data_IF_219221684845
#
_entry.id   IF_219221684845
#
_cell.length_a   1.000
_cell.length_b   1.000
_cell.length_c   1.000
_cell.angle_alpha   90.00
_cell.angle_beta   90.00
_cell.angle_gamma   90.00
#
_symmetry.space_group_name_H-M   'P 1'
#
loop_
_entity.id
_entity.type
_entity.pdbx_description
1 polymer ?
#
# COMPACT_ATOMS: atom_id res chain seq x y z
N UNK A 1 9.19 4.16 21.23
CA UNK A 1 10.00 2.73 19.86
C UNK A 1 8.79 1.81 20.38
N UNK A 2 8.07 1.89 19.55
CA UNK A 2 7.00 0.74 19.13
C UNK A 2 7.49 -0.73 18.12
N UNK A 3 8.74 -0.58 17.60
CA UNK A 3 8.84 -1.91 17.34
C UNK A 3 9.49 -2.95 17.95
N UNK A 4 10.31 -2.26 19.03
CA UNK A 4 11.16 -3.19 19.64
C UNK A 4 10.06 -3.89 21.16
N UNK A 5 9.06 -3.40 21.27
CA UNK A 5 8.00 -3.04 22.09
C UNK A 5 7.71 -4.59 22.34
N UNK A 6 7.60 -5.18 23.98
CA UNK A 6 6.20 -6.50 23.59
C UNK A 6 5.37 -6.29 24.70
N UNK A 7 4.23 -7.13 24.41
CA UNK A 7 3.82 -7.58 25.34
C UNK A 7 3.05 -8.80 25.70
N UNK A 8 2.77 -9.14 26.67
CA UNK A 8 2.66 -10.16 26.99
C UNK A 8 1.24 -10.46 27.42
N UNK A 9 0.55 -9.69 27.02
CA UNK A 9 -0.46 -10.07 26.46
C UNK A 9 -1.37 -10.87 25.12
N UNK A 10 -2.01 -12.09 25.60
CA UNK A 10 -2.21 -12.46 24.23
C UNK A 10 -3.45 -12.52 24.18
N UNK A 11 -4.63 -12.80 22.73
CA UNK A 11 -5.42 -12.92 22.48
C UNK A 11 -5.77 -13.85 21.52
N UNK A 12 -7.31 -14.26 21.01
CA UNK A 12 -7.40 -14.47 19.88
C UNK A 12 -8.08 -14.13 19.29
N UNK A 13 -7.62 -14.40 17.69
CA UNK A 13 -7.80 -13.58 16.28
C UNK A 13 -9.35 -13.93 16.13
N UNK A 14 -10.47 -13.13 15.60
CA UNK A 14 -11.37 -13.22 16.03
C UNK A 14 -12.06 -13.93 14.10
N UNK A 15 -10.62 -13.71 13.53
CA UNK A 15 -11.14 -14.14 12.31
C UNK A 15 -10.38 -16.01 11.85
N UNK A 16 -9.75 -15.98 12.51
CA UNK A 16 -8.70 -17.47 12.21
C UNK A 16 -9.18 -17.95 13.89
N UNK A 17 -9.70 -17.56 14.64
CA UNK A 17 -9.57 -18.17 16.23
C UNK A 17 -7.98 -18.95 16.23
N UNK A 18 -7.40 -18.05 16.21
CA UNK A 18 -6.16 -18.64 16.58
C UNK A 18 -5.28 -18.20 17.56
N UNK A 19 -4.70 -18.26 18.45
CA UNK A 19 -3.99 -17.29 19.65
C UNK A 19 -2.83 -17.01 19.34
N UNK A 20 -2.87 -15.41 19.62
CA UNK A 20 -1.81 -14.49 18.97
C UNK A 20 -1.38 -13.55 20.01
N UNK A 21 -0.10 -12.94 20.24
CA UNK A 21 0.31 -12.32 20.82
C UNK A 21 -0.06 -10.87 20.66
N UNK A 22 -0.52 -10.07 21.82
CA UNK A 22 -1.23 -8.84 21.45
C UNK A 22 0.41 -7.69 20.74
N UNK A 23 0.86 -8.26 20.71
CA UNK A 23 2.31 -7.04 20.08
C UNK A 23 3.46 -8.47 19.92
N UNK A 24 3.99 -8.42 18.92
CA UNK A 24 5.10 -9.35 18.49
C UNK A 24 6.23 -8.52 18.41
N UNK A 25 7.19 -8.47 18.66
CA UNK A 25 8.88 -8.07 18.44
C UNK A 25 8.94 -7.63 17.59
N UNK A 26 9.55 -6.98 16.77
CA UNK A 26 9.90 -6.31 15.66
C UNK A 26 8.97 -6.48 14.29
N UNK A 27 7.63 -6.05 15.01
CA UNK A 27 6.61 -5.99 14.23
C UNK A 27 6.34 -4.57 14.61
N UNK A 28 5.82 -3.62 13.76
CA UNK A 28 4.90 -2.33 13.82
C UNK A 28 3.65 -2.72 14.41
N UNK A 29 2.85 -1.68 15.15
CA UNK A 29 1.47 -2.42 15.45
C UNK A 29 0.87 -1.75 14.27
N UNK A 30 -0.54 -2.59 13.89
CA UNK A 30 -1.22 -2.16 13.17
C UNK A 30 -2.23 -0.71 13.58
N UNK A 31 -2.60 -0.71 14.77
CA UNK A 31 -2.73 1.23 15.50
C UNK A 31 -2.54 1.35 16.38
N UNK A 32 -2.37 1.96 17.27
CA UNK A 32 -2.05 2.99 18.67
C UNK A 32 -2.69 2.67 19.51
N UNK A 33 -3.85 2.20 20.17
CA UNK A 33 -4.71 1.94 20.39
C UNK A 33 -6.09 2.12 20.24
N UNK A 34 -7.23 2.05 21.35
CA UNK A 34 -8.49 2.38 20.88
C UNK A 34 -9.04 3.48 22.29
N UNK A 35 -9.49 4.73 21.90
CA UNK A 35 -10.17 5.52 22.73
C UNK A 35 -10.84 4.76 23.81
N UNK A 36 -11.11 3.96 24.34
CA UNK A 36 -11.61 3.34 25.06
C UNK A 36 -10.68 2.53 26.43
N UNK A 37 -9.75 2.57 26.25
CA UNK A 37 -8.23 1.94 26.86
C UNK A 37 -7.39 2.85 26.72
N UNK A 38 -6.00 2.78 27.12
CA UNK A 38 -4.78 3.82 27.49
C UNK A 38 -4.22 3.76 25.92
N UNK A 39 -4.65 4.50 24.87
CA UNK A 39 -4.06 4.89 23.73
C UNK A 39 -2.31 5.38 24.06
N UNK A 40 -1.33 4.60 23.30
CA UNK A 40 0.00 4.64 23.06
C UNK A 40 0.81 3.65 24.19
N UNK A 41 0.07 3.49 25.15
CA UNK A 41 0.48 2.41 26.41
C UNK A 41 -0.30 0.88 25.80
N UNK A 42 -1.46 0.97 25.14
CA UNK A 42 -2.37 -0.28 24.83
C UNK A 42 -2.34 -0.81 23.52
N UNK A 43 -1.30 -1.00 22.60
CA UNK A 43 -1.36 -0.77 21.24
C UNK A 43 -1.86 -2.28 20.96
N UNK A 44 -2.32 -1.92 19.17
CA UNK A 44 -3.05 -3.73 19.01
C UNK A 44 -4.29 -3.50 18.91
N UNK A 45 -5.43 -2.34 19.71
CA UNK A 45 -6.49 -2.64 19.39
C UNK A 45 -7.42 -3.96 18.29
N UNK A 46 -6.71 -3.66 17.34
CA UNK A 46 -7.38 -4.31 16.18
C UNK A 46 -7.01 -6.19 16.44
N UNK A 47 -7.96 -6.79 16.47
CA UNK A 47 -7.89 -8.10 16.87
C UNK A 47 -8.47 -8.85 15.84
N UNK A 48 -9.02 -8.69 14.49
CA UNK A 48 -9.72 -9.72 13.31
C UNK A 48 -9.17 -10.52 13.06
N UNK A 49 -7.79 -10.33 13.18
CA UNK A 49 -6.26 -10.70 12.17
C UNK A 49 -5.17 -10.83 13.55
N UNK A 50 -4.21 -11.84 13.44
CA UNK A 50 -2.75 -11.58 13.81
C UNK A 50 -2.43 -10.48 12.99
N UNK A 51 -2.10 -9.52 13.36
CA UNK A 51 -1.59 -8.47 12.44
C UNK A 51 0.34 -7.65 12.60
N UNK A 52 0.56 -8.78 13.28
CA UNK A 52 2.16 -9.37 13.24
C UNK A 52 2.20 -10.14 11.97
N UNK A 53 1.61 -10.76 11.53
CA UNK A 53 2.02 -11.77 10.02
C UNK A 53 1.50 -10.62 8.94
N UNK A 54 0.60 -9.47 8.86
CA UNK A 54 0.35 -8.68 7.67
C UNK A 54 1.73 -8.19 6.60
N UNK A 55 2.04 -8.67 5.73
CA UNK A 55 2.63 -8.00 4.54
C UNK A 55 3.03 -6.56 4.54
N UNK A 56 1.72 -6.28 4.32
CA UNK A 56 2.15 -4.63 3.92
C UNK A 56 2.59 -3.96 5.31
N UNK A 57 1.90 -3.96 6.58
CA UNK A 57 2.74 -2.82 7.41
C UNK A 57 3.41 -2.84 7.78
N UNK A 58 4.25 -3.65 7.79
CA UNK A 58 6.38 -3.03 8.27
C UNK A 58 6.54 -2.30 6.86
N UNK A 59 5.90 -3.06 6.02
CA UNK A 59 6.74 -1.77 4.07
C UNK A 59 6.47 -1.29 4.33
N UNK A 60 4.70 -0.52 4.95
CA UNK A 60 4.48 0.96 4.66
C UNK A 60 5.22 1.86 5.84
N UNK A 61 5.69 1.26 7.15
CA UNK A 61 6.44 1.80 7.95
C UNK A 61 7.85 2.00 7.51
N UNK A 62 8.30 1.18 6.34
CA UNK A 62 9.86 1.62 5.75
C UNK A 62 9.76 3.01 5.13
N UNK A 63 8.55 2.77 3.87
CA UNK A 63 8.14 3.68 2.95
C UNK A 63 7.90 5.22 3.54
N UNK A 64 7.12 5.10 5.04
CA UNK A 64 7.05 6.17 5.51
C UNK A 64 7.76 6.75 6.41
N UNK A 65 9.04 6.14 6.85
CA UNK A 65 10.51 6.48 6.88
C UNK A 65 11.30 7.22 6.19
N UNK A 66 11.25 6.76 4.96
CA UNK A 66 11.96 7.52 3.61
C UNK A 66 11.45 8.86 3.36
N UNK A 67 9.68 8.66 3.24
CA UNK A 67 9.07 9.77 2.51
C UNK A 67 9.45 11.05 3.97
N UNK A 68 8.94 10.55 4.68
CA UNK A 68 8.98 11.43 5.93
C UNK A 68 10.15 12.56 6.22
N UNK A 69 11.22 11.47 5.93
CA UNK A 69 13.08 11.90 6.19
C UNK A 69 13.20 13.11 4.87
N UNK A 70 12.81 12.68 3.19
CA UNK A 70 13.31 13.38 1.97
C UNK A 70 12.33 15.18 2.00
N UNK A 71 10.55 14.25 2.44
CA UNK A 71 9.94 15.47 2.34
C UNK A 71 9.71 16.46 3.64
N UNK A 72 10.31 16.44 4.62
CA UNK A 72 10.14 16.96 5.86
C UNK A 72 11.65 17.52 6.48
N UNK A 73 12.17 15.87 6.99
CA UNK A 73 13.48 16.18 7.89
C UNK A 73 14.26 16.73 7.36
N UNK A 74 14.65 16.43 6.14
CA UNK A 74 16.31 17.03 5.39
C UNK A 74 15.74 18.57 5.28
N UNK A 75 14.42 18.75 4.85
CA UNK A 75 14.33 19.84 4.56
C UNK A 75 14.03 20.87 5.76
N UNK A 76 13.86 20.40 7.06
CA UNK A 76 13.50 21.63 8.48
C UNK A 76 14.40 21.61 9.10
N UNK A 77 15.35 20.39 9.46
CA UNK A 77 16.40 20.31 9.96
C UNK A 77 18.16 20.69 9.62
N UNK A 78 18.89 20.75 10.80
CA UNK A 78 20.10 20.64 9.85
C UNK A 78 20.79 19.36 9.98
N UNK A 79 21.53 19.67 8.70
CA UNK A 79 22.22 18.04 8.70
C UNK A 79 22.38 17.07 9.22
N UNK A 80 23.21 17.50 10.87
CA UNK A 80 23.57 16.86 11.76
C UNK A 80 22.06 15.83 12.67
N UNK A 81 21.09 16.98 12.59
CA UNK A 81 19.82 16.58 13.42
C UNK A 81 19.44 15.21 12.26
N UNK A 82 19.35 15.89 11.29
CA UNK A 82 18.49 14.55 10.10
C UNK A 82 19.14 13.38 9.70
N UNK A 83 20.28 13.48 9.65
CA UNK A 83 21.08 12.36 10.11
C UNK A 83 20.80 11.20 11.20
N UNK A 84 20.95 12.01 12.18
CA UNK A 84 20.37 11.60 13.76
C UNK A 84 19.08 10.62 13.61
N UNK A 85 17.74 11.18 13.17
CA UNK A 85 16.46 10.92 12.47
C UNK A 85 16.67 9.97 11.79
N UNK A 86 17.29 9.98 10.40
CA UNK A 86 17.69 8.98 9.70
C UNK A 86 18.35 7.69 10.25
N UNK A 87 19.40 7.78 10.82
CA UNK A 87 20.10 6.77 11.43
C UNK A 87 18.86 5.32 12.63
N UNK A 88 18.22 6.57 13.40
CA UNK A 88 16.95 5.86 13.86
C UNK A 88 16.07 5.21 12.82
N UNK A 89 15.49 5.93 12.03
CA UNK A 89 14.82 5.33 10.83
C UNK A 89 15.24 4.01 10.12
N UNK A 90 16.31 4.29 9.44
CA UNK A 90 17.33 3.12 9.20
C UNK A 90 17.53 2.11 10.04
N UNK A 91 17.73 2.29 11.06
CA UNK A 91 17.64 0.84 12.02
C UNK A 91 16.39 0.52 12.08
N UNK A 92 15.38 0.57 11.96
CA UNK A 92 14.33 -0.44 12.33
C UNK A 92 13.95 -0.27 10.96
N UNK A 93 14.06 -0.05 9.79
CA UNK A 93 13.64 -0.21 8.64
C UNK A 93 14.67 -1.32 7.75
N UNK A 94 15.94 -1.20 8.18
CA UNK A 94 16.64 -2.89 8.12
C UNK A 94 16.54 -4.24 8.62
N UNK A 95 15.74 -3.75 10.18
CA UNK A 95 15.90 -5.30 10.98
C UNK A 95 14.45 -5.18 10.25
N UNK A 96 13.43 -4.67 9.82
CA UNK A 96 12.08 -4.79 9.53
C UNK A 96 12.30 -5.80 7.64
N UNK A 97 12.74 -5.12 7.24
CA UNK A 97 13.40 -5.25 5.48
C UNK A 97 13.84 -6.90 5.68
N UNK A 98 15.23 -6.80 6.37
CA UNK A 98 15.76 -8.44 6.71
C UNK A 98 14.81 -9.71 7.08
N UNK A 99 14.03 -9.26 8.68
CA UNK A 99 12.94 -10.47 9.11
C UNK A 99 11.88 -10.55 7.52
N UNK A 100 11.00 -9.22 6.84
CA UNK A 100 11.09 -10.14 5.96
C UNK A 100 11.16 -10.23 5.01
N UNK A 101 12.20 -10.63 4.17
CA UNK A 101 13.03 -11.36 3.43
C UNK A 101 13.42 -12.99 4.07
N UNK A 102 13.84 -12.48 5.68
CA UNK A 102 13.94 -14.24 5.68
C UNK A 102 12.54 -15.21 6.00
N UNK A 103 11.35 -14.43 6.34
CA UNK A 103 10.15 -15.31 7.02
C UNK A 103 9.07 -15.42 5.75
N UNK A 104 9.90 -14.27 4.72
CA UNK A 104 8.46 -14.57 3.67
C UNK A 104 8.49 -14.31 2.35
N UNK A 105 9.87 -14.64 2.10
CA UNK A 105 10.27 -15.19 0.37
C UNK A 105 10.58 -16.30 0.77
N UNK A 106 9.45 -17.19 0.49
CA UNK A 106 9.65 -18.49 0.84
C UNK A 106 10.65 -20.06 -0.67
N UNK A 107 10.65 -19.18 -1.57
CA UNK A 107 10.95 -19.58 -3.16
C UNK A 107 12.36 -18.94 -3.08
N UNK A 108 13.21 -18.42 -2.58
CA UNK A 108 14.06 -17.33 -2.03
C UNK A 108 14.48 -16.61 -3.75
N UNK A 109 13.42 -16.70 -4.19
CA UNK A 109 13.86 -15.05 -5.51
C UNK A 109 14.20 -13.89 -4.98
N UNK A 110 14.11 -13.61 -4.08
CA UNK A 110 13.95 -12.04 -3.48
C UNK A 110 12.72 -11.69 -3.06
N UNK A 111 11.46 -11.99 -3.54
CA UNK A 111 10.07 -11.55 -3.58
C UNK A 111 9.48 -12.49 -2.50
N UNK A 112 8.14 -11.63 -1.64
CA UNK A 112 7.97 -12.07 -0.90
C UNK A 112 6.46 -12.81 -0.58
N UNK A 113 5.69 -13.83 -0.29
CA UNK A 113 4.79 -14.42 -0.80
C UNK A 113 3.63 -13.55 0.38
N UNK A 114 2.50 -13.36 -0.06
CA UNK A 114 1.35 -13.70 1.05
C UNK A 114 0.84 -15.06 1.46
N UNK A 115 0.54 -15.18 2.51
CA UNK A 115 0.46 -16.47 3.05
C UNK A 115 -0.96 -17.35 2.80
N UNK A 116 -1.86 -16.89 1.98
CA UNK A 116 -3.34 -17.33 1.52
C UNK A 116 -4.32 -17.28 2.44
N UNK A 117 -4.16 -16.23 3.19
CA UNK A 117 -5.14 -15.65 3.99
C UNK A 117 -4.95 -13.97 4.20
N UNK A 118 -5.66 -12.88 4.45
CA UNK A 118 -6.12 -11.76 4.49
C UNK A 118 -4.94 -11.14 5.34
N UNK A 119 -3.65 -11.38 5.02
CA UNK A 119 -2.60 -10.49 5.82
C UNK A 119 -1.83 -9.23 4.97
N UNK A 120 -3.12 -8.64 5.17
CA UNK A 120 -2.72 -7.26 4.84
C UNK A 120 -4.09 -6.23 4.81
N UNK A 121 -4.15 -4.77 4.20
CA UNK A 121 -5.42 -3.98 4.37
C UNK A 121 -6.26 -4.37 4.22
N UNK A 122 -6.07 -4.72 3.07
CA UNK A 122 -7.51 -5.64 2.47
C UNK A 122 -7.81 -7.20 3.18
N UNK A 123 -8.08 -6.92 4.33
CA UNK A 123 -8.51 -7.68 5.92
C UNK A 123 -9.36 -8.80 5.36
N UNK A 124 -10.37 -8.56 4.64
CA UNK A 124 -11.32 -9.59 4.12
C UNK A 124 -10.79 -10.51 2.42
N UNK A 125 -10.09 -9.78 1.99
CA UNK A 125 -9.67 -10.26 0.99
C UNK A 125 -8.64 -10.70 0.07
N UNK A 126 -8.28 -11.92 0.01
CA UNK A 126 -6.97 -13.35 0.24
C UNK A 126 -6.32 -13.18 -0.88
N UNK A 127 -5.11 -12.85 -0.26
CA UNK A 127 -4.20 -12.87 -1.58
C UNK A 127 -3.01 -14.20 -1.29
N UNK A 128 -2.65 -14.78 -2.05
CA UNK A 128 -1.59 -16.03 -2.18
C UNK A 128 -0.31 -16.07 -2.91
N UNK A 129 0.60 -16.37 -2.71
CA UNK A 129 2.18 -16.11 -3.37
C UNK A 129 2.41 -14.71 -3.45
N UNK A 130 3.24 -14.48 -4.52
CA UNK A 130 3.54 -13.44 -4.55
C UNK A 130 1.90 -12.32 -5.18
N UNK A 131 1.78 -10.82 -4.41
CA UNK A 131 0.50 -9.74 -5.09
C UNK A 131 1.22 -9.37 -5.38
N UNK A 132 0.52 -8.18 -6.95
CA UNK A 132 0.95 -6.92 -7.08
C UNK A 132 0.92 -6.12 -6.18
N UNK A 133 0.25 -5.92 -5.05
CA UNK A 133 0.25 -5.18 -4.25
C UNK A 133 1.17 -5.32 -2.85
N UNK A 134 0.86 -5.99 -2.19
CA UNK A 134 2.40 -6.20 -0.84
C UNK A 134 3.68 -6.40 -2.31
N UNK A 135 3.71 -7.06 -3.14
CA UNK A 135 4.89 -7.18 -4.24
C UNK A 135 5.69 -5.41 -4.41
N UNK A 136 4.66 -4.64 -5.39
CA UNK A 136 4.95 -3.84 -5.20
C UNK A 136 5.03 -2.71 -3.92
N UNK A 137 5.17 -3.07 -2.59
CA UNK A 137 5.02 -2.23 -1.66
C UNK A 137 6.54 -2.62 -1.18
N UNK A 138 6.75 -3.75 -1.40
CA UNK A 138 8.42 -5.06 -1.13
C UNK A 138 9.37 -4.23 -2.07
N UNK A 139 9.33 -4.21 -3.37
CA UNK A 139 10.19 -3.79 -4.09
C UNK A 139 10.70 -2.28 -4.08
N UNK A 140 9.56 -1.47 -3.51
CA UNK A 140 9.77 0.17 -2.99
C UNK A 140 10.32 0.44 -1.27
N UNK A 141 10.10 -0.96 -0.70
CA UNK A 141 11.14 -0.93 0.87
C UNK A 141 12.41 -1.41 0.79
N UNK A 142 12.38 -2.28 -0.25
CA UNK A 142 14.39 -2.69 -0.50
C UNK A 142 14.77 -1.44 -1.13
N UNK A 143 14.47 -0.78 -2.21
CA UNK A 143 14.75 0.59 -2.53
C UNK A 143 14.77 1.95 -1.47
N UNK A 144 13.85 2.15 -0.74
CA UNK A 144 13.60 2.73 0.28
C UNK A 144 14.63 2.82 1.06
N UNK A 145 14.99 1.28 2.11
CA UNK A 145 16.15 0.96 2.56
C UNK A 145 17.80 1.03 1.84
N UNK A 146 18.12 0.49 0.73
CA UNK A 146 19.11 1.30 0.30
C UNK A 146 19.52 2.73 0.09
N UNK A 147 18.16 3.44 -0.34
CA UNK A 147 18.58 4.83 -0.07
C UNK A 147 18.95 4.89 1.21
N UNK A 148 18.62 4.75 2.03
CA UNK A 148 18.63 5.23 3.62
C UNK A 148 20.20 4.66 3.96
N UNK A 149 20.59 3.37 3.27
CA UNK A 149 22.04 2.89 3.93
C UNK A 149 22.94 3.86 2.99
N UNK A 150 22.61 4.43 1.95
CA UNK A 150 23.53 4.97 0.86
C UNK A 150 23.47 6.45 1.93
N UNK A 151 22.64 7.25 2.05
CA UNK A 151 22.75 8.79 2.62
C UNK A 151 23.17 8.49 3.90
N UNK A 152 23.79 7.29 4.38
CA UNK A 152 24.22 7.16 5.74
C UNK A 152 25.66 6.61 5.82
N UNK A 153 26.15 6.33 4.62
CA UNK A 153 27.69 6.05 3.95
C UNK A 153 27.81 4.28 4.57
N UNK A 154 26.22 3.84 4.55
CA UNK A 154 26.43 2.46 4.76
C UNK A 154 26.66 1.08 3.43
N UNK A 155 27.42 1.55 2.84
CA UNK A 155 27.86 0.84 1.42
C UNK A 155 27.25 -0.76 0.78
N UNK A 156 27.94 -1.32 2.18
CA UNK A 156 27.69 -2.70 2.17
C UNK A 156 26.22 -3.21 2.17
N UNK A 157 25.65 -2.55 3.26
CA UNK A 157 24.24 -3.15 3.13
C UNK A 157 23.32 -2.08 1.88
N UNK A 158 23.67 -1.11 1.13
CA UNK A 158 22.84 -0.38 -0.21
C UNK A 158 23.53 -1.47 -0.79
N UNK A 159 24.68 -2.06 -1.32
CA UNK A 159 24.68 -3.23 -2.50
C UNK A 159 23.99 -4.07 -2.26
N UNK A 160 24.04 -5.08 -0.88
CA UNK A 160 22.93 -6.02 -0.33
C UNK A 160 21.59 -5.72 -0.87
N UNK A 161 21.02 -4.59 -0.57
CA UNK A 161 19.78 -4.39 -0.76
C UNK A 161 19.12 -4.29 -1.86
N UNK A 162 20.19 -3.29 -2.79
CA UNK A 162 20.37 -3.47 -4.24
C UNK A 162 19.89 -4.59 -5.07
N UNK A 163 20.89 -6.04 -4.60
CA UNK A 163 21.31 -7.23 -5.49
C UNK A 163 20.17 -7.90 -5.20
N UNK A 164 18.99 -7.48 -3.42
CA UNK A 164 17.89 -8.48 -3.35
C UNK A 164 16.74 -7.37 -4.44
N UNK A 165 16.52 -6.41 -4.85
CA UNK A 165 15.89 -5.62 -5.51
C UNK A 165 15.75 -6.04 -6.72
N UNK A 166 16.86 -6.26 -7.14
CA UNK A 166 17.03 -6.35 -8.68
C UNK A 166 16.30 -7.82 -8.69
N UNK A 167 16.80 -8.99 -8.03
CA UNK A 167 16.42 -10.21 -8.15
C UNK A 167 14.81 -10.16 -7.69
N UNK A 168 13.86 -9.36 -6.84
CA UNK A 168 13.26 -9.51 -6.79
C UNK A 168 12.01 -8.52 -7.48
N UNK A 169 12.30 -7.91 -8.37
CA UNK A 169 12.11 -7.02 -9.54
C UNK A 169 12.23 -8.15 -10.71
N UNK A 170 13.19 -8.82 -11.10
CA UNK A 170 13.00 -10.06 -11.79
C UNK A 170 11.65 -11.04 -11.76
N UNK A 171 11.55 -11.52 -10.14
CA UNK A 171 10.35 -12.44 -9.67
C UNK A 171 9.22 -11.47 -10.03
N UNK A 172 9.44 -10.38 -9.99
CA UNK A 172 7.95 -9.67 -10.09
C UNK A 172 7.12 -9.31 -11.46
N UNK A 173 7.90 -9.18 -11.71
CA UNK A 173 7.47 -8.93 -13.39
C UNK A 173 7.27 -10.59 -13.97
N UNK A 174 8.18 -11.29 -13.90
CA UNK A 174 8.20 -13.10 -14.59
C UNK A 174 7.12 -13.64 -14.09
N UNK A 175 6.78 -13.22 -12.75
CA UNK A 175 5.27 -13.99 -12.06
C UNK A 175 4.44 -13.50 -11.99
N UNK A 176 3.97 -12.03 -12.10
CA UNK A 176 2.82 -10.90 -12.13
C UNK A 176 2.63 -10.54 -13.75
N UNK A 177 3.06 -10.09 -14.38
CA UNK A 177 3.05 -9.23 -15.97
C UNK A 177 2.29 -9.91 -16.94
N UNK A 178 1.17 -9.83 -16.89
CA UNK A 178 0.62 -10.41 -18.12
C UNK A 178 0.66 -9.74 -19.48
N UNK A 179 1.40 -8.73 -19.64
CA UNK A 179 1.79 -7.89 -20.83
C UNK A 179 0.61 -6.58 -20.65
N UNK A 180 -0.40 -6.44 -20.50
CA UNK A 180 -1.07 -5.37 -20.05
C UNK A 180 -1.22 -4.30 -18.46
N UNK A 181 -1.33 -5.66 -17.62
CA UNK A 181 -1.35 -5.44 -16.21
C UNK A 181 -0.35 -6.25 -15.17
N UNK A 182 -0.38 -5.61 -13.87
CA UNK A 182 0.28 -6.82 -13.13
C UNK A 182 -1.13 -7.82 -12.67
N UNK A 183 -1.15 -8.76 -12.72
CA UNK A 183 -1.99 -9.86 -11.99
C UNK A 183 -2.44 -9.40 -10.53
N UNK A 184 -3.70 -10.19 -9.67
CA UNK A 184 -4.23 -10.06 -8.41
C UNK A 184 -2.80 -10.22 -7.79
N UNK A 185 -2.73 -11.90 -7.99
CA UNK A 185 -1.61 -12.43 -7.03
C UNK A 185 -1.51 -13.89 -7.71
N UNK A 186 -0.27 -14.55 -7.32
CA UNK A 186 -0.33 -15.97 -7.86
C UNK A 186 -1.81 -16.87 -8.06
N UNK A 187 -2.02 -16.53 -7.02
CA UNK A 187 -3.63 -18.02 -6.95
C UNK A 187 -4.65 -17.97 -8.79
N UNK A 188 -4.56 -19.17 -9.03
CA UNK A 188 -5.66 -19.46 -10.20
C UNK A 188 -6.90 -18.87 -10.13
N UNK A 189 -7.48 -18.57 -8.63
CA UNK A 189 -8.76 -18.36 -7.97
C UNK A 189 -9.18 -17.00 -8.38
N UNK A 190 -8.58 -16.13 -8.15
CA UNK A 190 -8.38 -14.63 -8.15
C UNK A 190 -7.69 -14.17 -10.19
N UNK A 191 -7.75 -15.08 -10.93
CA UNK A 191 -6.91 -15.36 -12.21
C UNK A 191 -8.11 -13.87 -12.88
N UNK A 192 -7.75 -13.27 -13.58
CA UNK A 192 -8.13 -11.87 -14.83
C UNK A 192 -8.46 -10.89 -13.87
N UNK A 193 -8.76 -10.68 -12.39
CA UNK A 193 -8.87 -9.65 -11.69
C UNK A 193 -7.61 -8.80 -12.00
N UNK A 194 -8.29 -7.06 -12.20
CA UNK A 194 -7.75 -6.06 -12.29
C UNK A 194 -7.49 -5.53 -10.57
N UNK A 195 -6.73 -5.41 -10.16
CA UNK A 195 -6.71 -4.37 -8.75
C UNK A 195 -6.57 -3.01 -9.21
N UNK A 196 -7.53 -2.12 -8.23
CA UNK A 196 -6.96 -0.98 -8.47
C UNK A 196 -5.64 -0.42 -7.72
N UNK A 197 -5.50 -1.21 -6.65
CA UNK A 197 -3.74 -0.88 -5.99
C UNK A 197 -3.06 -1.57 -6.38
N UNK A 198 -2.65 -2.50 -7.55
CA UNK A 198 -2.07 -3.07 -8.18
C UNK A 198 -0.48 -2.65 -7.93
N UNK A 199 -0.22 -0.95 -7.52
CA UNK A 199 0.70 -0.78 -8.27
C UNK A 199 0.87 0.47 -6.87
N UNK A 200 0.89 0.07 -5.94
CA UNK A 200 0.87 0.73 -4.35
C UNK A 200 2.10 1.50 -4.50
N UNK A 201 3.43 0.43 -4.20
CA UNK A 201 4.59 0.89 -3.64
C UNK A 201 5.47 1.69 -5.14
N UNK A 202 5.19 1.64 -6.13
CA UNK A 202 5.77 1.89 -7.69
C UNK A 202 4.67 3.65 -6.90
N UNK A 203 3.81 3.52 -6.92
CA UNK A 203 3.01 4.79 -6.94
C UNK A 203 3.87 5.57 -5.36
N UNK A 204 3.90 4.79 -4.30
CA UNK A 204 4.69 5.59 -3.45
C UNK A 204 6.11 6.27 -3.36
N UNK A 205 7.09 5.38 -4.84
CA UNK A 205 8.15 5.67 -5.19
C UNK A 205 7.60 7.04 -6.04
N UNK A 206 7.41 7.02 -7.05
CA UNK A 206 6.71 8.46 -8.10
C UNK A 206 6.21 9.67 -7.07
N UNK A 207 5.25 9.44 -5.95
CA UNK A 207 5.30 10.46 -5.25
C UNK A 207 6.76 10.98 -4.43
N UNK A 208 7.26 10.12 -4.40
CA UNK A 208 9.04 10.81 -3.67
C UNK A 208 9.58 11.42 -5.09
N UNK A 209 9.36 11.18 -6.26
CA UNK A 209 10.42 11.28 -7.41
C UNK A 209 11.28 10.54 -7.08
N UNK A 210 11.54 8.93 -6.94
CA UNK A 210 12.35 8.41 -6.84
C UNK A 210 12.58 7.81 -8.25
N UNK A 211 13.20 6.70 -7.94
CA UNK A 211 14.04 5.72 -9.42
C UNK A 211 12.85 5.18 -9.51
N UNK A 212 12.25 4.79 -11.00
CA UNK A 212 11.10 3.86 -11.68
C UNK A 212 11.43 2.43 -11.82
N UNK A 213 10.99 1.67 -10.83
CA UNK A 213 11.83 0.07 -10.83
C UNK A 213 10.57 -0.53 -11.69
N UNK A 214 9.66 0.08 -12.48
CA UNK A 214 9.33 -0.91 -13.71
C UNK A 214 9.28 0.00 -14.88
N UNK A 215 8.99 -0.31 -15.91
CA UNK A 215 9.50 0.30 -17.33
C UNK A 215 7.94 1.17 -17.12
N UNK A 216 8.48 2.28 -17.88
CA UNK A 216 7.18 3.30 -18.28
C UNK A 216 5.87 2.76 -18.82
N UNK A 217 6.66 1.66 -19.82
CA UNK A 217 5.05 1.18 -20.41
C UNK A 217 4.41 0.18 -19.54
N UNK A 218 5.20 -0.48 -18.81
CA UNK A 218 4.40 -1.66 -17.64
C UNK A 218 3.57 -0.47 -16.84
N UNK A 219 4.00 0.50 -16.62
CA UNK A 219 3.60 1.66 -15.56
C UNK A 219 2.23 2.13 -16.28
N UNK A 220 2.05 2.74 -17.52
CA UNK A 220 1.35 3.32 -18.36
C UNK A 220 0.42 2.46 -18.85
N UNK A 221 0.68 1.12 -19.38
CA UNK A 221 -0.35 0.35 -19.39
C UNK A 221 -1.10 0.02 -18.30
N UNK A 222 -0.72 -0.55 -17.13
CA UNK A 222 -1.69 -0.90 -16.01
C UNK A 222 -2.13 -0.33 -15.50
N UNK A 223 -2.23 1.22 -15.20
CA UNK A 223 -3.24 2.34 -15.05
C UNK A 223 -3.73 2.65 -16.22
N UNK A 224 -3.48 2.13 -17.40
CA UNK A 224 -4.83 2.43 -18.38
C UNK A 224 -5.76 1.91 -18.54
N UNK A 225 -5.04 0.29 -17.96
CA UNK A 225 -6.20 -1.05 -17.81
C UNK A 225 -6.82 -0.69 -16.64
N UNK A 226 -5.91 -0.39 -15.64
CA UNK A 226 -7.04 0.39 -14.17
C UNK A 226 -8.33 1.64 -14.48
N UNK A 227 -7.99 2.61 -15.41
CA UNK A 227 -8.89 3.25 -15.84
C UNK A 227 -10.12 2.93 -16.59
N UNK A 228 -9.92 2.08 -17.44
CA UNK A 228 -10.39 1.96 -18.47
C UNK A 228 -11.82 0.63 -17.85
N UNK A 229 -11.10 -0.01 -17.00
CA UNK A 229 -12.11 -0.94 -16.12
C UNK A 229 -12.79 -0.75 -15.26
N UNK A 230 -11.41 -0.48 -13.86
CA UNK A 230 -11.98 -0.16 -12.60
C UNK A 230 -12.87 1.14 -12.35
N UNK A 231 -12.63 2.30 -13.30
CA UNK A 231 -13.10 3.33 -13.37
C UNK A 231 -14.35 3.44 -14.41
N UNK A 232 -14.12 3.28 -15.49
CA UNK A 232 -14.68 3.32 -16.87
C UNK A 232 -15.95 2.40 -16.78
N UNK A 233 -15.69 1.44 -16.73
CA UNK A 233 -16.83 0.28 -16.80
C UNK A 233 -17.81 0.47 -15.86
N UNK A 234 -16.92 0.13 -14.61
CA UNK A 234 -18.08 0.41 -13.21
C UNK A 234 -18.85 1.41 -13.01
N UNK A 235 -19.89 1.46 -12.58
CA UNK A 235 -21.21 2.89 -12.68
C UNK A 235 -20.95 3.61 -13.37
N UNK A 236 -20.65 3.34 -14.68
CA UNK A 236 -20.23 4.33 -15.84
C UNK A 236 -19.04 5.49 -15.65
N UNK A 237 -18.41 5.22 -14.59
CA UNK A 237 -17.00 6.24 -14.47
C UNK A 237 -17.69 7.40 -13.48
N UNK A 238 -18.11 6.97 -12.74
CA UNK A 238 -18.91 8.17 -11.98
C UNK A 238 -18.80 7.70 -10.42
N UNK A 239 -18.12 7.40 -9.92
CA UNK A 239 -17.99 6.69 -8.57
C UNK A 239 -16.54 6.72 -7.93
N UNK A 240 -15.89 6.76 -9.17
CA UNK A 240 -14.50 6.39 -8.66
C UNK A 240 -14.02 4.61 -8.98
N UNK A 241 -12.93 4.21 -8.90
CA UNK A 241 -12.45 2.77 -8.92
C UNK A 241 -12.55 1.60 -7.95
N UNK A 242 -13.81 1.16 -8.79
CA UNK A 242 -13.83 -0.50 -7.57
C UNK A 242 -12.64 -1.25 -7.33
N UNK A 243 -12.35 -2.16 -6.37
CA UNK A 243 -11.14 -2.60 -5.94
C UNK A 243 -10.78 -3.68 -6.57
N UNK A 244 -11.71 -4.59 -7.19
CA UNK A 244 -11.47 -5.83 -8.19
C UNK A 244 -12.55 -5.79 -9.33
N UNK A 245 -12.14 -5.97 -10.78
CA UNK A 245 -12.92 -6.06 -11.60
C UNK A 245 -12.62 -7.15 -12.52
N UNK A 246 -12.70 -7.93 -13.25
CA UNK A 246 -12.83 -8.48 -14.60
C UNK A 246 -12.51 -7.61 -15.91
N UNK A 247 -11.84 -8.07 -17.15
CA UNK A 247 -11.84 -7.43 -18.21
C UNK A 247 -13.08 -7.81 -19.17
N UNK A 248 -13.85 -8.29 -18.66
CA UNK A 248 -15.53 -8.69 -19.47
C UNK A 248 -15.97 -7.70 -18.89
N UNK A 249 -15.91 -6.53 -17.64
CA UNK A 249 -16.34 -5.44 -16.96
C UNK A 249 -17.25 -6.27 -15.95
N UNK A 250 -17.26 -7.36 -15.67
CA UNK A 250 -17.93 -8.30 -14.23
C UNK A 250 -17.07 -7.54 -12.41
N UNK A 251 -17.37 -7.19 -11.98
CA UNK A 251 -16.86 -6.70 -10.60
C UNK A 251 -16.64 -8.21 -9.87
N UNK A 252 -15.20 -8.18 -9.41
CA UNK A 252 -14.98 -9.11 -8.41
C UNK A 252 -15.96 -9.39 -6.94
N UNK A 253 -16.35 -10.72 -6.92
CA UNK A 253 -17.39 -10.69 -5.49
C UNK A 253 -16.66 -11.93 -5.04
N UNK A 254 -15.77 -12.13 -5.07
CA UNK A 254 -14.73 -13.33 -4.01
C UNK A 254 -14.42 -12.42 -2.45
N UNK A 255 -14.65 -10.85 -2.61
CA UNK A 255 -14.93 -10.51 -1.37
C UNK A 255 -16.16 -9.28 -1.42
N UNK A 256 -16.16 -8.82 0.17
CA UNK A 256 -16.81 -8.16 0.06
C UNK A 256 -16.22 -6.55 -0.58
N UNK A 257 -15.07 -6.52 -0.52
CA UNK A 257 -13.75 -5.48 -0.61
C UNK A 257 -13.31 -5.48 -1.70
N UNK A 258 -13.58 -6.29 -2.59
CA UNK A 258 -13.37 -6.25 -4.43
C UNK A 258 -14.51 -5.71 -4.64
N UNK A 259 -15.29 -5.65 -4.04
CA UNK A 259 -16.94 -5.04 -4.52
C UNK A 259 -17.14 -3.77 -4.18
N UNK A 260 -16.07 -3.10 -3.62
CA UNK A 260 -15.89 -1.46 -2.61
C UNK A 260 -15.25 -0.82 -4.05
N UNK A 261 -15.67 0.31 -3.66
CA UNK A 261 -14.99 1.36 -4.10
C UNK A 261 -13.81 1.88 -2.52
N UNK A 262 -13.35 2.16 -2.86
CA UNK A 262 -12.03 2.59 -1.31
C UNK A 262 -11.76 4.09 -1.82
N UNK A 263 -12.33 4.95 -1.61
CA UNK A 263 -12.26 6.85 -1.78
C UNK A 263 -10.47 6.62 -1.00
N UNK A 264 -9.75 6.62 0.02
CA UNK A 264 -8.39 6.66 0.27
C UNK A 264 -7.81 6.27 -1.49
N UNK A 265 -8.20 5.12 -1.26
CA UNK A 265 -7.01 4.42 -2.74
C UNK A 265 -7.67 4.71 -3.96
N UNK A 266 -8.43 5.84 -4.17
CA UNK A 266 -9.32 6.04 -5.85
C UNK A 266 -8.59 7.50 -5.78
N UNK A 267 -8.49 8.27 -4.41
CA UNK A 267 -7.37 9.72 -4.43
C UNK A 267 -6.44 9.20 -4.89
N UNK A 268 -5.79 8.24 -4.49
CA UNK A 268 -4.03 7.98 -4.32
C UNK A 268 -4.08 7.45 -5.88
N UNK A 269 -5.06 6.80 -6.17
CA UNK A 269 -4.76 6.45 -7.78
C UNK A 269 -4.61 7.81 -8.61
N UNK A 270 -5.83 8.19 -8.16
CA UNK A 270 -5.92 9.32 -9.15
C UNK A 270 -4.66 10.37 -8.87
N UNK A 271 -3.72 10.54 -7.98
CA UNK A 271 -3.13 11.86 -7.84
C UNK A 271 -1.50 10.54 -8.79
N UNK A 272 -1.42 9.58 -8.67
CA UNK A 272 -0.93 8.68 -9.73
C UNK A 272 -0.84 8.67 -10.97
N UNK A 273 -2.35 8.85 -11.28
CA UNK A 273 -2.54 9.04 -12.97
C UNK A 273 -1.58 10.71 -13.21
N UNK A 274 -2.28 11.38 -12.23
CA UNK A 274 -1.83 12.89 -12.54
C UNK A 274 -0.44 12.88 -12.46
N UNK A 275 0.38 12.16 -11.13
CA UNK A 275 1.67 12.47 -11.85
C UNK A 275 2.41 11.75 -12.74
N UNK A 276 2.07 10.42 -12.80
CA UNK A 276 1.98 9.97 -14.55
C UNK A 276 1.72 10.64 -16.02
N UNK A 277 1.19 11.62 -15.71
CA UNK A 277 0.80 12.94 -17.07
C UNK A 277 -0.75 12.35 -17.74
N UNK A 278 -1.33 11.54 -17.32
CA UNK A 278 -2.63 11.22 -17.36
C UNK A 278 -3.58 11.97 -16.74
N UNK A 279 -3.49 13.40 -16.60
CA UNK A 279 -4.06 14.62 -15.91
C UNK A 279 -5.61 14.31 -15.85
N UNK A 280 -6.59 14.36 -17.02
CA UNK A 280 -7.72 13.77 -17.56
C UNK A 280 -7.95 12.58 -16.83
N UNK A 281 -7.85 12.03 -16.60
CA UNK A 281 -7.91 10.21 -16.19
C UNK A 281 -7.99 10.23 -15.09
N UNK A 282 -6.48 10.96 -14.12
CA UNK A 282 -7.05 10.96 -12.81
C UNK A 282 -7.82 12.08 -12.27
N UNK A 283 -8.25 13.47 -12.75
CA UNK A 283 -9.17 14.02 -12.34
C UNK A 283 -10.45 13.37 -12.52
N UNK A 284 -10.85 12.58 -13.57
CA UNK A 284 -11.77 11.66 -13.94
C UNK A 284 -12.00 10.96 -12.80
N UNK A 285 -11.42 10.09 -12.45
CA UNK A 285 -11.11 9.49 -11.23
C UNK A 285 -11.32 9.89 -10.21
N UNK A 286 -11.15 11.09 -9.92
CA UNK A 286 -11.18 11.78 -8.67
C UNK A 286 -12.45 12.57 -8.23
N UNK A 287 -13.08 13.18 -9.80
CA UNK A 287 -14.67 14.01 -9.73
C UNK A 287 -15.36 12.54 -9.83
N UNK A 288 -15.60 11.13 -10.34
CA UNK A 288 -16.58 10.26 -9.39
C UNK A 288 -16.37 9.86 -8.42
N UNK A 289 -15.57 10.12 -7.54
CA UNK A 289 -15.28 10.05 -5.93
C UNK A 289 -16.40 11.01 -5.60
N UNK A 290 -15.87 12.41 -6.03
CA UNK A 290 -16.48 13.42 -5.42
C UNK A 290 -17.70 13.51 -5.37
N UNK A 291 -18.10 13.53 -6.85
CA UNK A 291 -19.79 13.16 -7.29
C UNK A 291 -20.65 12.47 -6.19
N UNK A 292 -20.00 11.55 -5.76
CA UNK A 292 -21.02 10.13 -5.48
C UNK A 292 -21.13 10.63 -3.98
N UNK A 293 -19.79 10.83 -3.41
CA UNK A 293 -19.97 10.86 -1.59
C UNK A 293 -20.62 12.25 -1.79
N UNK A 294 -19.92 13.55 -2.07
CA UNK A 294 -20.77 15.18 -1.53
C UNK A 294 -21.89 14.72 -2.17
N UNK A 295 -22.32 15.01 -4.00
CA UNK A 295 -23.50 15.42 -4.22
C UNK A 295 -24.46 14.10 -4.53
N UNK A 296 -24.36 12.79 -4.14
CA UNK A 296 -25.74 11.94 -4.87
C UNK A 296 -25.50 11.41 -3.20
N UNK A 297 -24.62 10.89 -2.44
CA UNK A 297 -24.71 10.23 -1.06
C UNK A 297 -25.13 11.25 0.05
N UNK A 298 -24.90 12.67 0.16
CA UNK A 298 -24.81 13.08 1.09
C UNK A 298 -24.11 13.35 2.09
N UNK A 299 -22.54 12.75 1.61
CA UNK A 299 -21.49 11.98 3.13
C UNK A 299 -20.83 13.65 3.55
N UNK A 300 -20.77 14.76 2.77
CA UNK A 300 -20.64 15.79 2.54
C UNK A 300 -19.94 16.11 4.78
N UNK A 301 -18.20 15.67 4.82
CA UNK A 301 -17.69 16.22 6.02
C UNK A 301 -17.83 14.46 6.93
N UNK A 302 -18.29 13.25 6.44
CA UNK A 302 -18.42 12.34 6.43
C UNK A 302 -17.90 11.31 5.79
N UNK A 303 -17.11 11.81 4.83
CA UNK A 303 -16.41 10.79 3.20
C UNK A 303 -16.30 9.09 4.87
N UNK A 304 -16.22 8.31 4.03
CA UNK A 304 -16.64 6.94 4.12
C UNK A 304 -14.90 6.29 3.58
N UNK A 305 -14.77 5.35 4.52
CA UNK A 305 -13.88 4.19 3.92
C UNK A 305 -13.90 3.88 2.44
N UNK A 306 -15.31 3.06 2.37
CA UNK A 306 -15.98 2.15 1.33
C UNK A 306 -17.53 2.82 0.50
N UNK A 307 -17.99 3.24 -0.72
CA UNK A 307 -18.67 3.20 -0.93
C UNK A 307 -19.27 1.88 -2.25
N UNK A 308 -20.67 1.90 -2.46
CA UNK A 308 -20.48 0.68 -3.44
C UNK A 308 -21.67 0.93 -4.49
N UNK A 309 -21.76 0.23 -4.89
CA UNK A 309 -22.37 1.26 -6.68
C UNK A 309 -23.92 1.53 -6.26
N UNK A 310 -24.65 0.23 -5.43
CA UNK A 310 -25.78 1.01 -4.92
C UNK A 310 -25.91 2.07 -3.53
N UNK A 311 -27.04 2.41 -2.69
CA UNK A 311 -26.60 3.42 -2.13
C UNK A 311 -26.03 2.79 -1.00
N UNK A 312 -25.31 1.77 -0.69
CA UNK A 312 -24.40 1.49 0.65
C UNK A 312 -22.78 2.03 0.83
N UNK A 313 -23.11 2.42 2.16
CA UNK A 313 -21.82 2.52 2.50
C UNK A 313 -20.95 2.13 3.46
N UNK A 314 -19.67 1.96 3.61
CA UNK A 314 -18.98 1.45 5.16
C UNK A 314 -18.23 2.21 5.91
N UNK A 315 -18.33 2.23 7.21
CA UNK A 315 -17.69 3.33 7.61
C UNK A 315 -16.93 4.59 7.43
N UNK A 316 -18.17 5.70 8.03
CA UNK A 316 -18.15 7.31 7.91
C UNK A 316 -17.03 7.58 8.70
N UNK A 317 -16.70 8.81 8.12
CA UNK A 317 -15.48 9.69 8.71
C UNK A 317 -14.39 9.25 8.95
N UNK A 318 -13.74 8.71 7.92
CA UNK A 318 -12.75 8.09 8.00
C UNK A 318 -11.61 8.57 7.35
N UNK A 319 -10.19 8.15 7.89
CA UNK A 319 -8.92 8.56 7.57
C UNK A 319 -8.46 8.57 6.22
N UNK A 320 -8.67 7.28 5.45
CA UNK A 320 -7.95 7.48 4.29
C UNK A 320 -8.37 7.79 3.39
N UNK A 321 -9.67 8.67 2.97
CA UNK A 321 -9.93 10.00 2.03
C UNK A 321 -8.66 11.37 2.21
N UNK A 322 -8.29 11.34 3.13
CA UNK A 322 -7.08 12.18 3.69
C UNK A 322 -6.06 12.28 1.60
N UNK A 323 -6.18 10.92 1.20
CA UNK A 323 -5.06 10.70 0.30
C UNK A 323 -5.12 11.46 -0.93
N UNK A 324 -6.22 12.40 -0.66
CA UNK A 324 -7.07 13.35 -1.69
C UNK A 324 -5.68 14.15 -1.95
N UNK A 325 -5.07 14.75 -0.55
CA UNK A 325 -3.81 15.90 -0.56
C UNK A 325 -2.85 15.25 -1.40
N UNK A 326 -2.41 14.50 -1.86
CA UNK A 326 -1.82 13.38 -2.94
C UNK A 326 -1.80 13.99 -3.76
N UNK A 327 -2.80 14.60 -4.36
CA UNK A 327 -3.10 15.17 -5.57
C UNK A 327 -1.99 16.68 -5.84
N UNK A 328 -2.67 17.44 -4.62
CA UNK A 328 -1.76 18.65 -4.76
C UNK A 328 -0.37 18.41 -4.94
N UNK A 329 -0.10 17.42 -4.51
CA UNK A 329 1.12 17.13 -4.25
C UNK A 329 1.75 16.47 -5.93
N UNK A 330 0.98 15.97 -6.21
CA UNK A 330 1.72 15.61 -7.59
C UNK A 330 1.21 16.86 -8.73
N UNK A 331 0.42 17.33 -8.32
CA UNK A 331 0.42 19.32 -9.12
C UNK A 331 1.61 19.45 -9.32
N UNK A 332 2.15 19.84 -7.85
CA UNK A 332 3.45 21.08 -7.33
C UNK A 332 4.82 20.44 -7.96
N UNK A 333 4.53 18.99 -7.48
CA UNK A 333 5.62 18.35 -8.78
C UNK A 333 6.12 18.32 -9.91
N UNK A 334 5.00 18.88 -10.99
CA UNK A 334 4.86 18.79 -12.31
C UNK A 334 5.59 20.26 -12.80
N UNK A 335 5.33 20.90 -11.78
CA UNK A 335 5.81 22.77 -11.60
C UNK A 335 6.96 23.38 -11.80
N UNK A 336 7.87 22.05 -11.08
CA UNK A 336 9.02 22.52 -10.53
C UNK A 336 9.83 21.64 -12.11
#
# INVERSE_FOLDING_TARGET
DQLNRTDARTATSLKEGKRMDIKTYSRIPHDIGNPHEEPWAQTNAYILHDTAEWRDLNLKFVLSCWRDYILIVEKKYDRESALKILAYFYKQSETIVRNALSEWDIDEDGMIENSGIADQTYDVWTMSGTSAYCGSLWLAALSCVSYMAEELGKDGSSLYFEDVLARAKEAFVKKLWNGRYFKFDESSSNDGVIMADQLCGIWFLTMMNQEELLSEKQITSALKSIYAHNVKEFAFGEMGPVNGIYEDGSVDISSIQSEEVWTGIGYSLASFMIAKGKRNEGFDTARGMFEKCWNRLGLQYQTPEAIYEEKYYRAIGYMRPLAIWAIQHALEMRTI
#
